data_IF_668888342360
#
_entry.id   IF_668888342360
#
_cell.length_a   1.000
_cell.length_b   1.000
_cell.length_c   1.000
_cell.angle_alpha   90.00
_cell.angle_beta   90.00
_cell.angle_gamma   90.00
#
_symmetry.space_group_name_H-M   'P 1'
#
loop_
_entity.id
_entity.type
_entity.pdbx_description
1 polymer ?
#
# COMPACT_ATOMS: atom_id res chain seq x y z
N UNK A 1 18.92 5.92 7.98
CA UNK A 1 17.91 5.29 8.21
C UNK A 1 17.92 4.19 8.07
N UNK A 2 18.44 3.44 8.96
CA UNK A 2 18.40 1.45 8.89
C UNK A 2 16.90 1.20 8.77
N UNK A 3 16.43 0.52 8.10
CA UNK A 3 15.26 -0.45 8.13
C UNK A 3 15.41 -1.43 9.05
N UNK A 4 14.69 -1.52 10.08
CA UNK A 4 14.85 -2.06 11.63
C UNK A 4 14.40 -3.77 10.60
N UNK A 5 15.29 -4.75 10.50
CA UNK A 5 15.68 -6.25 10.20
C UNK A 5 14.72 -7.33 10.47
N UNK A 6 13.90 -7.00 11.53
CA UNK A 6 12.93 -7.65 12.12
C UNK A 6 11.57 -7.46 11.99
N UNK A 7 11.30 -6.70 11.22
CA UNK A 7 10.09 -5.93 10.78
C UNK A 7 9.78 -6.74 9.35
N UNK A 8 9.21 -7.51 9.50
CA UNK A 8 7.74 -8.49 8.22
C UNK A 8 8.43 -7.67 6.84
N UNK A 9 8.81 -8.73 5.63
CA UNK A 9 9.00 -7.39 4.69
C UNK A 9 7.31 -7.32 4.07
N UNK A 10 7.29 -5.63 3.46
CA UNK A 10 6.19 -5.09 3.02
C UNK A 10 5.48 -6.07 1.83
N UNK A 11 3.99 -6.32 1.86
CA UNK A 11 3.35 -6.86 0.94
C UNK A 11 3.47 -6.87 -0.33
N UNK A 12 4.01 -7.86 -1.39
CA UNK A 12 4.29 -7.91 -2.66
C UNK A 12 2.81 -7.32 -3.61
N UNK A 13 2.97 -7.04 -4.94
CA UNK A 13 1.55 -6.38 -5.08
C UNK A 13 1.95 -7.42 -6.40
N UNK A 14 0.59 -7.81 -7.39
CA UNK A 14 0.02 -8.16 -7.86
C UNK A 14 1.45 -8.29 -9.31
N UNK A 15 0.99 -6.92 -9.51
CA UNK A 15 2.24 -6.67 -10.42
C UNK A 15 3.05 -6.51 -10.21
N UNK A 16 4.13 -6.65 -9.11
CA UNK A 16 5.59 -6.68 -8.62
C UNK A 16 6.24 -8.57 -8.81
N UNK A 17 5.00 -9.20 -8.30
CA UNK A 17 4.93 -10.86 -9.18
C UNK A 17 5.26 -10.60 -10.07
N UNK A 18 4.26 -9.97 -11.40
CA UNK A 18 4.63 -10.16 -12.30
C UNK A 18 5.98 -9.59 -13.27
N UNK A 19 6.45 -8.58 -12.28
CA UNK A 19 7.53 -8.22 -13.05
C UNK A 19 8.79 -9.58 -12.80
N UNK A 20 8.63 -9.83 -11.49
CA UNK A 20 9.64 -10.65 -10.77
C UNK A 20 9.95 -11.73 -11.89
N UNK A 21 8.08 -12.48 -12.43
CA UNK A 21 8.20 -13.69 -13.45
C UNK A 21 9.46 -13.46 -15.02
N UNK A 22 8.62 -11.95 -15.39
CA UNK A 22 9.40 -11.25 -16.60
C UNK A 22 10.73 -11.14 -15.82
N UNK A 23 11.23 -11.11 -15.41
CA UNK A 23 12.65 -10.84 -14.51
C UNK A 23 13.12 -11.99 -14.91
N UNK A 24 12.93 -13.27 -14.15
CA UNK A 24 13.12 -14.77 -14.31
C UNK A 24 13.18 -15.30 -15.85
N UNK A 25 12.17 -14.77 -16.24
CA UNK A 25 12.17 -15.68 -17.83
C UNK A 25 12.87 -15.42 -18.97
N UNK A 26 13.06 -13.63 -18.69
CA UNK A 26 14.06 -12.81 -19.27
C UNK A 26 15.74 -13.53 -18.84
N UNK A 27 16.07 -13.03 -17.38
CA UNK A 27 17.36 -14.42 -17.26
C UNK A 27 17.42 -15.87 -17.56
N UNK A 28 16.84 -16.27 -18.18
CA UNK A 28 16.77 -18.24 -18.40
C UNK A 28 17.01 -17.97 -19.69
N UNK A 29 16.15 -17.06 -20.78
CA UNK A 29 16.08 -16.79 -22.01
C UNK A 29 17.52 -16.07 -22.40
N UNK A 30 18.01 -15.14 -22.09
CA UNK A 30 19.31 -14.23 -21.98
C UNK A 30 20.30 -14.60 -21.01
N UNK A 31 21.00 -15.55 -20.96
CA UNK A 31 21.55 -15.62 -19.73
C UNK A 31 22.65 -14.91 -20.02
N UNK A 32 23.70 -14.14 -19.63
CA UNK A 32 24.60 -13.31 -19.20
C UNK A 32 24.18 -12.12 -20.07
N UNK A 33 22.82 -11.91 -20.47
CA UNK A 33 22.72 -10.62 -21.26
C UNK A 33 22.17 -9.31 -20.45
N UNK A 34 22.86 -8.16 -20.01
CA UNK A 34 22.64 -7.07 -18.85
C UNK A 34 21.59 -6.03 -19.71
N UNK A 35 20.34 -6.78 -18.82
CA UNK A 35 19.01 -5.55 -19.16
C UNK A 35 18.98 -4.17 -19.16
N UNK A 36 19.38 -3.11 -19.49
CA UNK A 36 18.82 -1.88 -18.55
C UNK A 36 18.09 -1.59 -17.36
N UNK A 37 17.20 -1.51 -16.29
CA UNK A 37 16.46 -1.43 -15.65
C UNK A 37 15.15 -1.00 -16.49
N UNK A 38 15.34 0.56 -16.62
CA UNK A 38 14.54 1.23 -17.67
C UNK A 38 14.25 0.73 -18.69
N UNK A 39 14.58 -0.10 -19.36
CA UNK A 39 14.09 -0.88 -20.50
C UNK A 39 12.86 -1.60 -20.18
N UNK A 40 13.01 -2.08 -19.58
CA UNK A 40 13.09 -3.62 -18.88
C UNK A 40 11.39 -3.27 -18.24
N UNK A 41 11.87 -2.11 -17.33
CA UNK A 41 10.56 -1.69 -16.45
C UNK A 41 9.65 -0.84 -17.91
N UNK A 42 9.39 -0.54 -18.49
CA UNK A 42 8.84 -0.16 -19.72
C UNK A 42 7.91 -1.61 -20.60
N UNK A 43 8.98 -2.16 -20.84
CA UNK A 43 8.08 -3.95 -21.17
C UNK A 43 7.24 -4.18 -20.13
N UNK A 44 7.97 -4.27 -19.39
CA UNK A 44 6.44 -4.91 -18.04
C UNK A 44 5.50 -4.36 -18.03
N UNK A 45 5.41 -2.29 -18.00
CA UNK A 45 4.42 -1.96 -17.68
C UNK A 45 3.44 -1.63 -18.88
N UNK A 46 4.00 -2.27 -20.26
CA UNK A 46 3.07 -2.12 -21.19
C UNK A 46 2.42 -3.68 -21.81
N UNK A 47 3.44 -5.14 -21.21
CA UNK A 47 3.13 -5.80 -21.19
C UNK A 47 1.56 -6.55 -20.11
N UNK A 48 1.57 -6.04 -18.88
CA UNK A 48 0.46 -5.87 -18.08
C UNK A 48 -0.37 -4.93 -18.48
N UNK A 49 0.06 -4.23 -18.85
CA UNK A 49 -1.09 -3.36 -19.41
C UNK A 49 -2.36 -3.58 -20.20
N UNK A 50 -1.75 -4.66 -21.72
CA UNK A 50 -1.90 -5.89 -22.26
C UNK A 50 -2.59 -7.39 -21.96
N UNK A 51 -2.38 -7.43 -20.90
CA UNK A 51 -2.57 -8.64 -20.75
C UNK A 51 -4.00 -8.95 -19.95
N UNK A 52 -4.59 -10.02 -20.17
CA UNK A 52 -5.83 -10.52 -19.88
C UNK A 52 -6.11 -10.46 -18.20
N UNK A 53 -7.42 -10.06 -17.73
CA UNK A 53 -7.62 -10.51 -16.61
C UNK A 53 -7.32 -12.45 -16.51
N UNK A 54 -7.46 -12.70 -16.72
CA UNK A 54 -7.43 -14.03 -16.86
C UNK A 54 -5.60 -14.72 -16.09
N UNK A 55 -4.91 -14.03 -17.04
CA UNK A 55 -3.65 -14.04 -16.62
C UNK A 55 -2.90 -12.96 -15.43
N UNK A 56 -4.03 -12.11 -15.48
CA UNK A 56 -3.73 -11.34 -14.26
C UNK A 56 -4.09 -12.07 -12.61
N UNK A 57 -5.03 -12.87 -12.82
CA UNK A 57 -6.00 -13.58 -11.95
C UNK A 57 -4.44 -14.25 -11.30
N UNK A 58 -3.88 -14.92 -11.95
CA UNK A 58 -2.68 -15.54 -11.08
C UNK A 58 -1.72 -14.92 -10.09
N UNK A 59 -1.72 -13.51 -10.54
CA UNK A 59 -0.53 -12.61 -10.11
C UNK A 59 -1.20 -12.33 -8.74
N UNK A 60 -3.05 -11.97 -8.86
CA UNK A 60 -3.41 -11.32 -7.93
C UNK A 60 -3.94 -12.60 -6.63
N UNK A 61 -4.00 -13.70 -7.18
CA UNK A 61 -3.78 -14.75 -6.43
C UNK A 61 -2.60 -14.95 -5.35
N UNK A 62 -1.82 -14.66 -5.87
CA UNK A 62 -0.06 -14.43 -5.47
C UNK A 62 -0.44 -13.40 -4.40
N UNK A 63 -0.66 -12.55 -4.53
CA UNK A 63 -0.96 -11.13 -4.00
C UNK A 63 -1.87 -11.34 -2.74
N UNK A 64 -2.76 -11.35 -2.75
CA UNK A 64 -3.73 -12.39 -1.97
C UNK A 64 -3.09 -13.10 -1.09
N UNK A 65 -2.11 -14.10 -1.34
CA UNK A 65 -1.18 -14.55 -0.55
C UNK A 65 -0.51 -14.09 0.22
N UNK A 66 0.57 -13.35 -0.41
CA UNK A 66 1.51 -12.36 0.30
C UNK A 66 0.76 -11.40 1.58
N UNK A 67 -0.65 -11.10 1.17
CA UNK A 67 -1.43 -9.92 2.04
C UNK A 67 -1.19 -10.92 3.36
N UNK A 68 -1.83 -12.32 3.28
CA UNK A 68 -2.20 -13.11 4.13
C UNK A 68 -0.70 -13.33 4.88
N UNK A 69 0.06 -13.93 4.62
CA UNK A 69 1.28 -13.89 4.98
C UNK A 69 1.96 -12.63 5.70
N UNK A 70 1.92 -11.84 5.11
CA UNK A 70 2.19 -10.54 5.83
C UNK A 70 1.09 -10.01 7.05
N UNK A 71 -0.01 -10.25 7.27
CA UNK A 71 -0.87 -9.73 8.18
C UNK A 71 -0.37 -10.83 9.11
N UNK A 72 -0.04 -11.95 8.84
CA UNK A 72 0.30 -13.21 10.02
C UNK A 72 1.85 -12.58 10.91
N UNK A 73 2.38 -11.83 9.91
CA UNK A 73 4.07 -11.84 10.05
C UNK A 73 3.84 -10.78 11.14
N UNK A 74 3.06 -9.93 10.65
CA UNK A 74 2.91 -8.15 11.12
C UNK A 74 2.15 -8.79 12.80
N UNK A 75 0.87 -9.12 12.84
CA UNK A 75 0.78 -9.63 14.56
C UNK A 75 1.50 -10.20 14.97
N UNK A 76 2.30 -11.10 14.93
CA UNK A 76 3.89 -11.63 15.75
C UNK A 76 4.90 -9.89 15.66
N UNK A 77 5.19 -9.19 15.22
CA UNK A 77 6.11 -8.43 14.82
C UNK A 77 5.26 -6.90 15.95
N UNK A 78 6.38 -7.00 17.41
CA UNK A 78 6.61 -6.02 17.72
C UNK A 78 7.44 -4.46 17.49
N UNK A 79 6.96 -3.85 17.16
CA UNK A 79 7.67 -2.34 16.64
C UNK A 79 8.75 -2.28 17.93
N UNK A 80 10.04 -1.71 17.76
CA UNK A 80 10.65 -1.20 18.85
C UNK A 80 10.63 0.19 18.97
N UNK A 81 10.65 0.49 20.14
CA UNK A 81 9.80 1.84 20.74
C UNK A 81 10.51 2.93 19.90
N UNK A 82 9.50 3.90 19.42
CA UNK A 82 10.22 4.92 18.70
C UNK A 82 10.09 4.55 16.50
N UNK A 83 9.22 3.41 16.71
CA UNK A 83 9.23 2.92 15.48
C UNK A 83 8.23 3.56 14.59
N UNK A 84 7.42 4.26 15.20
CA UNK A 84 6.20 5.05 14.87
C UNK A 84 6.65 6.14 14.22
N UNK A 85 7.34 6.24 12.75
CA UNK A 85 7.72 7.51 11.80
C UNK A 85 5.96 8.45 12.42
N UNK A 86 6.53 9.82 13.05
CA UNK A 86 5.67 10.31 13.15
C UNK A 86 4.73 11.03 11.92
N UNK A 87 3.40 11.11 12.08
CA UNK A 87 2.90 12.08 10.53
C UNK A 87 3.93 13.20 10.18
N UNK A 88 4.36 13.13 8.89
CA UNK A 88 5.20 14.56 8.63
C UNK A 88 4.46 15.66 8.75
N UNK A 89 4.71 17.03 9.47
CA UNK A 89 4.40 18.08 10.02
C UNK A 89 3.10 18.26 8.22
N UNK A 90 2.42 18.71 8.32
CA UNK A 90 0.87 18.84 7.40
C UNK A 90 2.19 20.72 7.08
N UNK A 91 2.38 20.59 6.13
CA UNK A 91 2.72 21.97 4.65
C UNK A 91 1.80 23.10 5.69
N UNK A 92 1.79 24.13 6.46
CA UNK A 92 1.33 25.60 6.51
C UNK A 92 0.39 26.06 5.56
N UNK A 93 0.89 26.21 4.04
CA UNK A 93 0.51 26.75 3.03
C UNK A 93 -0.33 25.88 2.33
N UNK A 94 -0.22 24.25 2.73
CA UNK A 94 -0.98 23.37 1.25
C UNK A 94 -2.85 23.37 1.22
N UNK A 95 -3.29 23.44 0.60
CA UNK A 95 -4.28 23.59 0.87
C UNK A 95 -4.97 22.26 2.02
N UNK A 96 -6.57 22.58 3.02
CA UNK A 96 -6.97 21.82 3.68
C UNK A 96 -8.05 20.93 3.03
N UNK A 97 -7.55 19.48 3.40
CA UNK A 97 -8.63 18.45 2.82
C UNK A 97 -10.16 18.91 2.78
N UNK A 98 -10.64 18.69 1.76
CA UNK A 98 -12.21 18.59 2.03
C UNK A 98 -12.55 17.69 2.71
N UNK A 99 -13.54 18.32 3.73
CA UNK A 99 -14.24 17.25 4.54
C UNK A 99 -14.38 15.69 3.74
N UNK A 100 -14.49 14.59 4.58
CA UNK A 100 -15.27 13.71 4.05
C UNK A 100 -16.99 13.59 4.87
N UNK A 101 -17.59 13.15 3.44
CA UNK A 101 -19.06 12.88 3.59
C UNK A 101 -19.71 12.46 5.55
N UNK A 102 -19.32 11.46 6.22
CA UNK A 102 -19.26 11.56 7.43
C UNK A 102 -18.87 13.29 8.41
N UNK A 103 -18.04 13.76 8.03
CA UNK A 103 -18.10 14.64 8.71
C UNK A 103 -18.87 15.85 8.03
N UNK A 104 -19.31 16.15 7.56
CA UNK A 104 -20.52 16.78 6.59
C UNK A 104 -21.55 16.19 7.30
N UNK A 105 -21.95 15.49 7.61
CA UNK A 105 -23.17 14.61 8.13
C UNK A 105 -22.95 15.49 9.70
N UNK A 106 -21.72 15.07 10.26
CA UNK A 106 -21.77 15.39 12.01
C UNK A 106 -21.64 16.62 12.15
N UNK A 107 -21.25 17.53 11.45
CA UNK A 107 -21.32 19.15 11.52
C UNK A 107 -22.97 19.71 11.30
N UNK A 108 -23.64 19.09 10.85
CA UNK A 108 -25.45 19.35 10.23
C UNK A 108 -26.33 18.75 11.95
N UNK A 109 -25.46 17.55 12.28
CA UNK A 109 -26.58 16.67 13.53
C UNK A 109 -25.82 16.60 14.79
N UNK A 110 -24.34 17.41 15.11
CA UNK A 110 -23.77 17.38 16.39
C UNK A 110 -24.60 18.51 17.02
N UNK A 111 -25.01 19.43 16.62
CA UNK A 111 -25.25 20.50 17.03
C UNK A 111 -27.09 19.64 18.03
N UNK A 112 -27.77 18.93 17.31
CA UNK A 112 -28.73 18.17 17.45
C UNK A 112 -28.35 17.56 18.89
N UNK A 113 -27.33 16.78 18.39
CA UNK A 113 -27.26 15.34 19.56
C UNK A 113 -26.51 16.67 21.25
N UNK A 114 -25.76 17.40 20.78
CA UNK A 114 -25.64 18.16 22.22
C UNK A 114 -26.58 18.86 22.90
N UNK A 115 -27.26 19.05 22.28
CA UNK A 115 -28.76 19.64 23.00
C UNK A 115 -29.69 18.76 23.55
N UNK A 116 -29.59 17.29 22.72
CA UNK A 116 -30.29 16.57 23.27
C UNK A 116 -29.70 15.74 23.95
N UNK A 117 -28.75 15.96 24.28
CA UNK A 117 -27.37 15.16 25.25
C UNK A 117 -26.10 16.27 26.11
N UNK A 118 -27.15 17.11 26.74
CA UNK A 118 -25.75 18.35 27.34
C UNK A 118 -24.45 18.11 28.07
N UNK A 119 -24.72 16.59 28.57
CA UNK A 119 -23.69 16.01 29.09
C UNK A 119 -23.00 14.95 28.54
N UNK A 120 -22.74 15.01 27.32
CA UNK A 120 -21.53 14.06 26.43
C UNK A 120 -20.72 15.53 25.89
N UNK A 121 -19.30 14.98 25.82
CA UNK A 121 -18.52 15.56 25.34
C UNK A 121 -17.83 15.43 24.03
N UNK A 122 -18.11 15.94 23.14
CA UNK A 122 -17.58 15.31 21.46
C UNK A 122 -16.27 16.00 21.87
N UNK A 123 -14.91 15.10 21.71
CA UNK A 123 -13.95 15.63 22.18
C UNK A 123 -12.78 14.70 21.50
#
# INVERSE_FOLDING_TARGET
MTKDPNKPRGKTSSYAFFVATCREEHKKKHPGTSVSFAEFSKKCSERWKTMSAKEKVKFEDLAKNDKVRYDREMKSYVPPKGAKKGKKKKDPNAPKRPPSAFFVFCSDHRPRIKEEHPGISIG
#
